data_IF_781460074236
#
_entry.id   IF_781460074236
#
_cell.length_a   1.000
_cell.length_b   1.000
_cell.length_c   1.000
_cell.angle_alpha   90.00
_cell.angle_beta   90.00
_cell.angle_gamma   90.00
#
_symmetry.space_group_name_H-M   'P 1'
#
loop_
_entity.id
_entity.type
_entity.pdbx_description
1 polymer ?
#
# COMPACT_ATOMS: atom_id res chain seq x y z
N UNK A 1 10.10 -10.23 -20.07
CA UNK A 1 8.96 -10.71 -19.50
C UNK A 1 8.74 -8.89 -18.53
N UNK A 2 8.38 -8.35 -19.89
CA UNK A 2 8.50 -6.67 -19.12
C UNK A 2 6.45 -6.32 -19.33
N UNK A 3 5.78 -6.52 -19.80
CA UNK A 3 4.53 -6.06 -19.21
C UNK A 3 4.50 -6.47 -17.79
N UNK A 4 4.36 -5.58 -17.13
CA UNK A 4 3.77 -4.30 -17.02
C UNK A 4 3.78 -3.37 -15.79
N UNK A 5 5.61 -2.93 -15.49
CA UNK A 5 5.95 -2.26 -14.74
C UNK A 5 5.41 -0.91 -14.27
N UNK A 6 5.38 -0.27 -16.25
CA UNK A 6 5.06 1.33 -16.20
C UNK A 6 3.28 1.12 -15.83
N UNK A 7 2.72 -0.40 -15.78
CA UNK A 7 1.17 -0.10 -14.97
C UNK A 7 1.32 -0.13 -13.74
N UNK A 8 2.12 -1.31 -13.16
CA UNK A 8 2.14 -1.02 -11.97
C UNK A 8 2.60 0.41 -11.41
N UNK A 9 3.63 1.02 -11.29
CA UNK A 9 4.28 2.44 -11.09
C UNK A 9 2.97 3.58 -11.55
N UNK A 10 2.23 3.41 -12.40
CA UNK A 10 1.14 4.60 -12.53
C UNK A 10 0.48 5.09 -11.83
N UNK A 11 0.28 5.98 -12.19
CA UNK A 11 -0.96 6.88 -11.38
C UNK A 11 -2.32 6.75 -11.54
N UNK A 12 -3.04 6.13 -10.78
CA UNK A 12 -4.61 6.00 -11.19
C UNK A 12 -5.48 6.80 -10.86
N UNK A 13 -6.58 7.30 -11.43
CA UNK A 13 -7.22 8.11 -11.34
C UNK A 13 -8.10 7.99 -9.52
N UNK A 14 -8.38 9.62 -9.57
CA UNK A 14 -9.12 9.48 -8.25
C UNK A 14 -9.85 7.95 -7.47
N UNK A 15 -10.68 7.92 -8.71
CA UNK A 15 -12.15 6.95 -8.16
C UNK A 15 -11.57 5.33 -7.96
N UNK A 16 -10.10 5.27 -7.97
CA UNK A 16 -9.25 4.23 -8.00
C UNK A 16 -8.00 4.71 -6.42
N UNK A 17 -8.31 5.44 -6.46
CA UNK A 17 -7.00 5.80 -5.49
C UNK A 17 -7.43 5.32 -4.04
N UNK A 18 -6.12 4.98 -3.24
CA UNK A 18 -6.49 4.47 -1.91
C UNK A 18 -7.01 5.56 -0.86
N UNK A 19 -7.98 5.22 -0.37
CA UNK A 19 -8.28 6.32 0.95
C UNK A 19 -8.12 5.85 2.14
N UNK A 20 -7.29 6.74 2.61
CA UNK A 20 -6.79 6.20 4.16
C UNK A 20 -7.61 6.78 5.46
N UNK A 21 -8.15 5.85 6.40
CA UNK A 21 -9.61 6.11 7.37
C UNK A 21 -8.81 5.07 8.44
N UNK A 22 -9.39 5.91 9.26
CA UNK A 22 -9.25 5.16 10.99
C UNK A 22 -9.87 4.11 11.22
N UNK A 23 -10.95 4.59 10.64
CA UNK A 23 -12.65 3.38 11.42
C UNK A 23 -13.37 4.01 10.34
N UNK A 24 -14.52 3.37 10.15
CA UNK A 24 -15.81 3.29 9.14
C UNK A 24 -16.21 5.01 8.85
N UNK A 25 -16.38 5.48 7.58
CA UNK A 25 -16.73 6.47 7.67
C UNK A 25 -15.43 7.50 8.00
N UNK A 26 -14.85 7.66 9.08
CA UNK A 26 -13.76 8.46 9.79
C UNK A 26 -12.52 8.67 8.66
N UNK A 27 -12.78 9.07 7.70
CA UNK A 27 -11.21 9.52 6.90
C UNK A 27 -10.42 10.53 6.93
N UNK A 28 -9.06 10.54 6.67
CA UNK A 28 -7.96 11.19 6.84
C UNK A 28 -7.58 12.62 6.14
N UNK A 29 -8.58 12.46 5.11
CA UNK A 29 -8.54 13.30 3.91
C UNK A 29 -6.65 13.28 3.35
N UNK A 30 -6.17 12.16 3.53
CA UNK A 30 -5.19 11.33 2.96
C UNK A 30 -5.63 10.19 1.88
N UNK A 31 -4.81 10.74 0.92
CA UNK A 31 -5.40 9.57 -0.28
C UNK A 31 -4.11 9.42 -0.75
N UNK A 32 -3.52 7.56 -1.32
CA UNK A 32 -2.47 7.59 -2.70
C UNK A 32 -2.92 7.33 -4.13
N UNK A 33 -2.73 7.71 -4.88
CA UNK A 33 -3.23 7.49 -6.14
C UNK A 33 -1.94 6.48 -6.95
N UNK A 34 -1.07 6.08 -6.60
CA UNK A 34 0.20 5.30 -6.97
C UNK A 34 1.01 4.68 -5.78
N UNK A 35 1.89 4.00 -6.54
CA UNK A 35 2.28 3.15 -5.04
C UNK A 35 3.12 3.74 -4.72
N UNK A 36 3.66 4.86 -5.48
CA UNK A 36 4.95 6.17 -5.15
C UNK A 36 4.21 6.59 -3.77
N UNK A 37 3.08 7.37 -3.74
CA UNK A 37 2.01 8.27 -3.23
C UNK A 37 2.07 7.18 -2.31
N UNK A 38 1.95 5.90 -2.04
CA UNK A 38 1.19 5.19 -1.04
C UNK A 38 2.69 4.55 -0.47
N UNK A 39 3.52 4.58 -0.98
CA UNK A 39 5.47 4.67 0.02
C UNK A 39 5.05 6.26 1.08
N UNK A 40 4.61 7.40 0.71
CA UNK A 40 5.21 8.39 1.19
C UNK A 40 3.97 8.49 1.97
N UNK A 41 3.02 8.14 1.76
CA UNK A 41 1.72 8.75 2.32
C UNK A 41 1.96 7.14 4.31
N UNK A 42 2.56 6.38 4.11
CA UNK A 42 2.35 5.50 4.97
C UNK A 42 3.27 6.15 6.46
N UNK A 43 4.42 6.45 6.44
CA UNK A 43 4.79 7.75 7.11
C UNK A 43 4.09 9.20 7.86
N UNK A 44 2.97 9.50 6.63
CA UNK A 44 2.31 10.61 7.25
C UNK A 44 1.01 10.30 8.16
N UNK A 45 0.09 9.12 7.86
CA UNK A 45 -0.75 8.23 8.25
C UNK A 45 -0.70 8.17 9.70
N UNK A 46 -1.65 8.27 9.96
CA UNK A 46 -2.31 8.05 11.67
C UNK A 46 -1.99 6.66 11.80
N UNK A 47 -1.25 6.06 12.25
CA UNK A 47 -0.87 4.47 12.33
C UNK A 47 -1.84 3.29 12.41
N UNK A 48 -3.40 4.37 13.65
CA UNK A 48 -4.47 3.49 13.56
C UNK A 48 -4.85 3.01 12.05
N UNK A 49 -4.86 3.91 10.82
CA UNK A 49 -5.45 4.15 9.80
C UNK A 49 -4.41 2.59 9.18
N UNK A 50 -3.32 2.43 9.28
CA UNK A 50 -2.36 1.53 8.64
C UNK A 50 -3.16 0.26 9.13
N UNK A 51 -3.24 0.04 10.59
CA UNK A 51 -4.01 -0.85 11.40
C UNK A 51 -5.18 -1.16 10.86
N UNK A 52 -6.08 -0.19 10.80
CA UNK A 52 -7.66 -0.54 10.29
C UNK A 52 -7.32 -1.31 8.85
N UNK A 53 -6.87 -0.74 8.27
CA UNK A 53 -6.61 -0.98 6.62
C UNK A 53 -6.10 -2.65 6.32
N UNK A 54 -4.47 -2.66 6.91
CA UNK A 54 -4.18 -3.95 6.96
C UNK A 54 -4.99 -5.14 7.44
N UNK A 55 -5.53 -4.91 8.54
CA UNK A 55 -6.35 -6.05 9.06
C UNK A 55 -7.56 -6.52 8.34
N UNK A 56 -8.39 -5.48 7.56
CA UNK A 56 -9.46 -5.74 6.85
C UNK A 56 -8.86 -6.10 5.32
N UNK A 57 -7.90 -6.54 4.85
CA UNK A 57 -7.18 -6.50 3.73
C UNK A 57 -7.35 -5.27 2.71
N UNK A 58 -7.73 -4.35 2.97
CA UNK A 58 -8.03 -3.69 1.99
C UNK A 58 -6.57 -3.27 1.40
N UNK A 59 -5.31 -2.82 2.13
CA UNK A 59 -4.80 -2.87 1.24
C UNK A 59 -3.90 -3.83 0.03
N UNK A 60 -3.62 -5.12 0.26
CA UNK A 60 -3.35 -6.12 -0.59
C UNK A 60 -4.64 -6.46 -1.69
N UNK A 61 -5.98 -5.78 -1.32
CA UNK A 61 -6.85 -5.81 -2.00
C UNK A 61 -6.74 -4.62 -3.38
N UNK A 62 -6.33 -3.61 -2.84
CA UNK A 62 -6.26 -2.35 -3.89
C UNK A 62 -4.98 -2.48 -4.43
N UNK A 63 -3.71 -3.14 -4.39
CA UNK A 63 -2.44 -3.29 -4.56
C UNK A 63 -2.74 -4.60 -5.92
N UNK A 64 -3.63 -5.81 -5.59
CA UNK A 64 -3.26 -6.91 -6.56
C UNK A 64 -4.85 -5.81 -7.49
N UNK A 65 -6.10 -5.81 -7.30
CA UNK A 65 -6.89 -5.57 -8.28
C UNK A 65 -6.64 -4.09 -8.48
N UNK A 66 -6.36 -3.01 -8.77
CA UNK A 66 -6.42 -1.75 -8.97
C UNK A 66 -4.57 -1.17 -9.24
N UNK A 67 -3.85 -1.56 -8.79
CA UNK A 67 -2.39 -1.67 -9.09
C UNK A 67 -1.85 -2.75 -10.27
N UNK A 68 -2.27 -4.28 -10.06
CA UNK A 68 -2.09 -5.28 -10.85
C UNK A 68 -0.38 -5.87 -10.23
N UNK A 69 -0.21 -5.71 -9.23
CA UNK A 69 0.84 -5.96 -8.35
C UNK A 69 0.67 -7.01 -7.25
N UNK A 70 0.48 -8.50 -8.01
CA UNK A 70 0.46 -9.39 -7.32
C UNK A 70 1.36 -10.37 -6.24
N UNK A 71 2.39 -9.78 -6.58
CA UNK A 71 3.87 -10.17 -5.74
C UNK A 71 3.81 -9.70 -4.56
N UNK A 72 3.68 -7.95 -4.85
CA UNK A 72 3.55 -6.66 -3.22
C UNK A 72 2.44 -7.53 -2.27
N UNK A 73 1.09 -7.53 -2.95
CA UNK A 73 -0.42 -7.99 -2.74
C UNK A 73 0.01 -9.04 -1.54
N UNK A 74 0.59 -10.34 -1.82
CA UNK A 74 0.81 -11.61 -1.51
C UNK A 74 2.04 -11.27 -0.40
N UNK A 75 2.85 -10.24 -0.61
CA UNK A 75 3.61 -9.55 0.61
C UNK A 75 3.43 -9.11 1.63
N UNK A 76 2.30 -7.83 1.31
CA UNK A 76 1.49 -7.71 2.59
C UNK A 76 0.41 -8.40 3.38
N UNK A 77 -0.57 -9.40 2.49
CA UNK A 77 -0.71 -10.49 2.63
C UNK A 77 -0.31 -11.48 4.36
N UNK A 78 1.31 -11.38 3.86
CA UNK A 78 1.97 -11.97 4.74
C UNK A 78 2.61 -11.41 6.30
N UNK A 79 2.31 -9.80 6.24
CA UNK A 79 2.37 -9.06 7.21
C UNK A 79 1.09 -8.74 7.79
N UNK A 80 0.26 -8.93 7.19
CA UNK A 80 -1.17 -9.21 7.95
C UNK A 80 -0.98 -10.71 8.96
N UNK A 81 -0.43 -11.63 8.87
CA UNK A 81 -0.66 -12.74 9.68
C UNK A 81 0.58 -12.53 10.88
N UNK A 82 1.38 -11.32 10.83
CA UNK A 82 2.06 -11.44 11.86
C UNK A 82 1.45 -10.55 12.94
N UNK A 83 0.46 -9.98 12.86
CA UNK A 83 -0.15 -9.50 13.66
C UNK A 83 0.74 -7.92 14.59
N UNK A 84 1.35 -7.21 13.89
CA UNK A 84 2.14 -6.10 14.29
C UNK A 84 1.43 -4.98 14.27
N UNK A 85 1.50 -4.25 15.38
CA UNK A 85 1.09 -3.24 15.44
C UNK A 85 1.63 -1.71 15.76
N UNK A 86 1.29 -0.39 15.93
CA UNK A 86 2.03 0.45 15.89
C UNK A 86 2.93 1.12 15.24
N UNK A 87 4.00 1.87 15.66
CA UNK A 87 5.55 2.26 14.86
C UNK A 87 5.64 0.67 14.09
N UNK A 88 5.85 -0.75 14.85
CA UNK A 88 6.19 -1.64 14.50
C UNK A 88 5.75 -2.28 12.95
N UNK A 89 4.91 -2.13 12.90
CA UNK A 89 3.43 -2.69 11.99
C UNK A 89 3.89 -0.85 11.20
N UNK A 90 3.78 0.09 11.04
CA UNK A 90 4.37 1.53 10.24
C UNK A 90 5.91 0.75 9.54
N UNK A 91 6.87 0.85 10.42
CA UNK A 91 8.19 0.27 9.78
C UNK A 91 8.12 -0.59 8.78
N UNK A 92 7.84 -1.78 9.09
CA UNK A 92 7.69 -3.40 8.69
C UNK A 92 6.37 -2.78 7.24
N UNK A 93 5.67 -2.50 6.96
CA UNK A 93 4.86 -1.75 6.21
C UNK A 93 5.48 -1.24 5.18
N UNK A 94 6.17 -0.13 5.73
CA UNK A 94 6.81 1.04 4.94
C UNK A 94 8.33 0.34 3.90
N UNK A 95 9.00 -0.47 5.20
CA UNK A 95 9.83 -1.23 4.57
C UNK A 95 9.42 -2.47 3.40
N UNK A 96 8.48 -2.86 3.43
CA UNK A 96 8.02 -4.40 2.68
C UNK A 96 7.62 -3.24 1.25
N UNK A 97 7.05 -1.99 1.13
CA UNK A 97 6.46 -1.67 -0.39
C UNK A 97 7.36 -0.68 -0.09
N UNK A 98 8.57 -0.21 0.20
CA UNK A 98 9.38 0.94 -0.70
C UNK A 98 10.65 0.08 -1.08
N UNK A 99 10.70 -1.96 -0.35
CA UNK A 99 12.13 -2.60 -0.76
C UNK A 99 11.47 -3.29 -2.36
N UNK A 100 9.88 -3.26 -2.74
CA UNK A 100 9.03 -3.71 -3.86
C UNK A 100 9.47 -2.28 -5.10
N UNK A 101 8.78 -1.03 -4.65
CA UNK A 101 9.02 -0.10 -5.18
C UNK A 101 10.50 0.21 -6.14
N UNK A 102 11.57 0.08 -5.16
CA UNK A 102 13.10 0.18 -5.41
C UNK A 102 13.30 -1.26 -6.34
N UNK A 103 12.72 -1.92 -6.65
CA UNK A 103 13.22 -3.01 -7.19
C UNK A 103 12.56 -3.05 -8.35
N UNK A 104 11.62 -2.56 -8.40
CA UNK A 104 10.47 -2.63 -9.69
C UNK A 104 11.39 -1.17 -10.32
N UNK A 105 11.37 0.04 -10.12
CA UNK A 105 12.32 0.92 -10.62
C UNK A 105 13.79 0.35 -11.06
N UNK A 106 14.22 -0.47 -10.46
CA UNK A 106 15.61 -0.75 -11.01
C UNK A 106 15.68 -1.74 -12.07
N UNK A 107 14.35 -2.21 -12.48
CA UNK A 107 13.93 -3.09 -13.70
C UNK A 107 13.73 -2.04 -14.87
N UNK A 108 13.72 -0.88 -15.09
CA UNK A 108 13.68 0.19 -16.23
C UNK A 108 14.73 0.90 -16.46
#
# INVERSE_FOLDING_TARGET
MSGDISKILRTVPREKAFYFFTSIGNYTGISASSLKEFVEKINEVNVKSLEFHLYRGDFEKWIDEVLQDKELAEGIRRLQKVNLAGEVLRNQLHATVSRHLKWLTSQI
#
